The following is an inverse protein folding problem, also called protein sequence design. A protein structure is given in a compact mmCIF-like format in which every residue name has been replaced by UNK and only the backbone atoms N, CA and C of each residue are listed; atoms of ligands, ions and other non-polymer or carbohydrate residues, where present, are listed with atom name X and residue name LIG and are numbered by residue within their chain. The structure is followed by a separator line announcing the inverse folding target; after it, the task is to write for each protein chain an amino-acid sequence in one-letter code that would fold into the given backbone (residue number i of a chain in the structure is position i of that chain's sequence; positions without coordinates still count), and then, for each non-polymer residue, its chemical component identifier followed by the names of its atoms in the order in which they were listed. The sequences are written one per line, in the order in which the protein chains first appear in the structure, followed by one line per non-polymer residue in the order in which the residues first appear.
data_IF_967099239570
#
_entry.id   IF_967099239570
#
_cell.length_a   1.000
_cell.length_b   1.000
_cell.length_c   1.000
_cell.angle_alpha   90.00
_cell.angle_beta   90.00
_cell.angle_gamma   90.00
#
_symmetry.space_group_name_H-M   'P 1'
#
loop_
_entity.id
_entity.type
_entity.pdbx_description
1 polymer ?
#
# COMPACT_ATOMS: atom_id res chain seq x y z
N UNK A 1 9.83 38.04 20.88
CA UNK A 1 9.02 37.61 21.00
C UNK A 1 10.11 36.13 21.18
N UNK A 2 9.40 35.17 21.88
CA UNK A 2 10.20 33.89 21.71
C UNK A 2 9.46 33.03 21.11
N UNK A 3 10.31 32.06 20.22
CA UNK A 3 10.05 30.98 19.22
C UNK A 3 9.10 30.10 19.90
N UNK A 4 8.77 29.61 21.17
CA UNK A 4 8.32 28.92 21.57
C UNK A 4 6.82 29.63 22.05
N UNK A 5 6.72 30.86 22.57
CA UNK A 5 5.68 31.44 23.12
C UNK A 5 4.96 31.65 21.72
N UNK A 6 5.24 31.83 20.62
CA UNK A 6 5.04 32.15 19.42
C UNK A 6 3.94 31.13 19.20
N UNK A 7 4.74 29.49 18.78
CA UNK A 7 4.12 28.38 18.56
C UNK A 7 2.76 27.67 19.55
N UNK A 8 3.12 28.41 20.65
CA UNK A 8 2.20 27.62 21.48
C UNK A 8 0.75 28.39 21.19
N UNK A 9 1.04 30.44 21.08
CA UNK A 9 -0.36 31.25 20.47
C UNK A 9 -0.61 30.81 19.31
N UNK A 10 0.10 30.13 18.30
CA UNK A 10 -0.09 30.04 17.03
C UNK A 10 -1.27 28.50 16.80
N UNK A 11 -0.58 27.75 18.10
CA UNK A 11 -1.31 25.81 17.64
C UNK A 11 -2.56 26.77 18.48
N UNK A 12 -3.02 27.59 19.82
CA UNK A 12 -4.31 27.62 20.53
C UNK A 12 -5.01 28.43 19.55
N UNK A 13 -4.81 29.50 18.67
CA UNK A 13 -5.20 29.92 17.94
C UNK A 13 -6.16 29.33 16.88
N UNK A 14 -5.14 28.54 16.11
CA UNK A 14 -5.75 27.77 15.36
C UNK A 14 -6.54 26.89 15.21
N UNK A 15 -6.68 26.28 16.64
CA UNK A 15 -7.80 25.12 17.56
C UNK A 15 -8.98 26.22 17.58
N UNK A 16 -8.99 27.27 18.22
CA UNK A 16 -10.08 28.74 18.51
C UNK A 16 -11.23 28.83 16.98
N UNK A 17 -10.07 28.40 16.09
CA UNK A 17 -10.46 29.39 14.93
C UNK A 17 -10.39 28.37 14.07
N UNK A 18 -10.68 27.15 14.02
CA UNK A 18 -10.46 26.42 13.35
C UNK A 18 -11.69 26.04 11.83
N UNK A 19 -12.35 26.09 12.42
CA UNK A 19 -13.34 26.53 11.11
C UNK A 19 -12.95 27.29 10.18
N UNK A 20 -13.14 28.30 10.35
CA UNK A 20 -12.71 29.66 10.01
C UNK A 20 -11.03 29.47 9.00
N UNK A 21 -10.63 28.99 9.98
CA UNK A 21 -9.23 27.94 9.61
C UNK A 21 -9.29 26.97 8.04
N UNK A 22 -9.83 26.14 8.46
CA UNK A 22 -10.37 25.16 7.24
C UNK A 22 -11.21 25.66 5.98
N UNK A 23 -11.62 26.18 6.02
CA UNK A 23 -12.56 27.14 5.39
C UNK A 23 -11.62 27.58 4.47
N UNK A 24 -10.76 28.60 5.02
CA UNK A 24 -9.42 29.17 4.05
C UNK A 24 -8.72 28.16 3.68
N UNK A 25 -8.19 27.51 4.05
CA UNK A 25 -6.71 26.24 3.54
C UNK A 25 -7.81 25.57 2.07
N UNK A 26 -9.14 25.20 2.85
CA UNK A 26 -10.11 24.54 1.64
C UNK A 26 -9.56 25.58 -0.08
N UNK A 27 -10.00 26.56 0.63
CA UNK A 27 -10.72 27.80 -0.82
C UNK A 27 -9.27 27.65 -1.62
N UNK A 28 -7.92 27.57 -0.58
CA UNK A 28 -6.52 28.26 -1.32
C UNK A 28 -6.01 26.84 -1.64
N UNK A 29 -6.49 25.94 -1.75
CA UNK A 29 -6.30 24.36 -1.98
C UNK A 29 -6.96 24.53 -3.38
N UNK A 30 -7.81 24.59 -3.31
CA UNK A 30 -8.66 24.47 -4.30
C UNK A 30 -8.15 25.37 -5.39
N UNK A 31 -8.39 26.59 -5.25
CA UNK A 31 -7.51 27.61 -6.04
C UNK A 31 -6.24 27.32 -6.63
N UNK A 32 -5.34 26.64 -6.09
CA UNK A 32 -3.77 25.96 -6.02
C UNK A 32 -4.09 24.86 -7.05
N UNK A 33 -4.74 23.78 -6.63
CA UNK A 33 -4.65 22.34 -7.11
C UNK A 33 -3.60 22.48 -8.11
N UNK A 34 -4.17 23.17 -9.61
CA UNK A 34 -3.06 22.99 -10.63
C UNK A 34 -1.82 23.62 -10.67
N UNK A 35 -1.74 24.41 -9.76
CA UNK A 35 0.11 24.82 -9.73
C UNK A 35 0.39 24.15 -8.84
N UNK A 36 -0.07 23.28 -7.60
CA UNK A 36 0.73 22.29 -7.06
C UNK A 36 0.61 21.19 -8.08
N UNK A 37 -0.02 20.87 -8.64
CA UNK A 37 -0.36 19.64 -9.81
C UNK A 37 1.16 20.34 -10.65
N UNK A 38 1.30 21.00 -11.29
CA UNK A 38 2.08 21.60 -12.14
C UNK A 38 4.04 21.59 -11.22
N UNK A 39 3.64 22.01 -10.23
CA UNK A 39 4.99 21.76 -9.59
C UNK A 39 5.59 20.71 -9.04
N UNK A 40 4.98 19.84 -8.46
CA UNK A 40 5.05 18.44 -8.27
C UNK A 40 5.51 17.49 -9.59
N UNK A 41 4.97 17.68 -10.34
CA UNK A 41 4.97 16.91 -12.07
C UNK A 41 6.19 17.47 -12.33
N UNK A 42 6.96 18.76 -12.58
CA UNK A 42 8.51 19.36 -12.91
C UNK A 42 9.24 18.81 -11.59
N UNK A 43 8.67 18.79 -9.99
CA UNK A 43 9.86 18.54 -9.50
C UNK A 43 10.20 16.98 -9.56
N UNK A 44 9.03 16.05 -9.73
CA UNK A 44 9.49 14.75 -10.22
C UNK A 44 10.21 14.55 -11.51
N UNK A 45 10.06 15.24 -12.48
CA UNK A 45 10.74 15.22 -13.76
C UNK A 45 12.38 15.35 -13.61
N UNK A 46 12.22 16.21 -12.88
CA UNK A 46 13.88 16.63 -12.70
C UNK A 46 14.66 15.94 -11.55
N UNK A 47 14.08 15.18 -11.10
CA UNK A 47 14.22 14.21 -9.75
C UNK A 47 13.98 12.70 -10.14
N UNK A 48 13.99 12.39 -11.19
CA UNK A 48 13.23 10.77 -11.13
C UNK A 48 14.08 9.88 -11.37
N UNK A 49 15.35 9.94 -11.53
CA UNK A 49 16.22 9.14 -11.04
C UNK A 49 16.61 8.78 -9.78
N UNK A 50 17.06 10.43 -8.94
CA UNK A 50 16.87 10.26 -7.66
C UNK A 50 15.93 9.17 -6.54
N UNK A 51 14.40 9.92 -6.78
CA UNK A 51 13.38 9.45 -6.31
C UNK A 51 12.99 7.23 -7.13
N UNK A 52 13.82 6.88 -8.11
CA UNK A 52 13.89 5.77 -8.38
C UNK A 52 14.72 4.97 -7.59
N UNK A 53 15.69 5.53 -7.67
CA UNK A 53 17.22 5.15 -6.76
C UNK A 53 16.63 5.13 -5.23
N UNK A 54 16.15 6.03 -4.67
CA UNK A 54 15.56 6.09 -3.34
C UNK A 54 14.54 4.43 -3.22
N UNK A 55 13.39 4.54 -4.10
CA UNK A 55 12.50 3.45 -3.62
C UNK A 55 13.08 2.31 -4.37
N UNK A 56 13.91 2.12 -4.76
CA UNK A 56 14.83 0.71 -5.45
C UNK A 56 15.40 0.34 -4.01
N UNK A 57 16.02 1.40 -3.41
CA UNK A 57 16.76 0.82 -1.99
C UNK A 57 16.37 0.58 -1.68
N UNK A 58 14.89 1.40 -0.79
CA UNK A 58 14.05 0.84 0.21
C UNK A 58 13.65 -0.68 -0.09
N UNK A 59 12.86 -0.75 -1.34
CA UNK A 59 12.22 -1.77 -1.91
C UNK A 59 13.04 -2.66 -1.01
N UNK A 60 14.55 -3.08 -1.48
CA UNK A 60 15.46 -4.05 -1.10
C UNK A 60 16.10 -3.96 0.41
N UNK A 61 15.82 -2.89 0.95
CA UNK A 61 16.07 -2.77 2.84
C UNK A 61 15.17 -3.16 3.61
N UNK A 62 14.05 -2.19 3.12
CA UNK A 62 12.61 -2.61 4.12
C UNK A 62 11.54 -3.41 3.99
N UNK A 63 11.37 -4.72 4.37
CA UNK A 63 10.26 -5.51 4.22
C UNK A 63 9.17 -5.41 4.36
N UNK A 64 9.06 -4.67 5.15
CA UNK A 64 7.57 -3.83 4.99
C UNK A 64 7.39 -3.02 4.27
N UNK A 65 7.83 -2.35 3.91
CA UNK A 65 7.69 -1.83 2.52
C UNK A 65 7.96 -2.28 1.38
N UNK A 66 8.48 -3.25 0.96
CA UNK A 66 8.44 -4.60 0.18
C UNK A 66 6.66 -5.29 0.37
N UNK A 67 6.62 -5.28 1.23
CA UNK A 67 5.05 -6.49 1.20
C UNK A 67 4.04 -5.25 1.19
N UNK A 68 3.98 -3.81 1.60
CA UNK A 68 3.26 -2.77 0.98
C UNK A 68 2.88 -3.15 -0.37
N UNK A 69 4.24 -2.85 -1.10
CA UNK A 69 4.07 -2.66 -2.37
C UNK A 69 3.68 -3.84 -3.04
N UNK A 70 3.96 -4.85 -2.56
CA UNK A 70 3.89 -6.35 -3.14
C UNK A 70 1.98 -6.55 -3.46
N UNK A 71 1.83 -6.25 -2.10
CA UNK A 71 0.58 -6.75 -1.72
C UNK A 71 -0.42 -5.60 -2.76
N UNK A 72 -0.26 -4.57 -2.89
CA UNK A 72 -0.76 -3.52 -3.86
C UNK A 72 -0.79 -3.61 -5.39
N UNK A 73 0.98 -4.30 -5.48
CA UNK A 73 0.62 -4.24 -7.39
C UNK A 73 -0.18 -5.71 -7.80
N UNK A 74 -0.02 -6.76 -6.93
CA UNK A 74 -0.63 -7.59 -7.11
C UNK A 74 -2.43 -7.44 -7.67
N UNK A 75 -2.78 -6.79 -6.21
CA UNK A 75 -4.38 -6.26 -6.34
C UNK A 75 -4.36 -5.58 -7.43
N UNK A 76 -3.79 -4.51 -7.59
CA UNK A 76 -3.92 -3.79 -8.98
C UNK A 76 -3.32 -4.05 -10.37
N UNK A 77 -3.14 -5.38 -10.23
CA UNK A 77 -2.36 -6.21 -11.65
C UNK A 77 -3.43 -7.00 -11.94
N UNK A 78 -4.09 -7.49 -10.98
CA UNK A 78 -5.20 -8.66 -11.36
C UNK A 78 -6.61 -7.81 -11.83
N UNK A 79 -6.95 -6.87 -11.12
CA UNK A 79 -8.19 -5.84 -10.97
C UNK A 79 -7.89 -5.11 -12.80
N UNK A 80 -6.50 -4.87 -12.77
CA UNK A 80 -6.46 -4.01 -14.52
C UNK A 80 -6.27 -5.45 -14.96
N UNK A 81 -6.49 -6.48 -15.12
CA UNK A 81 -6.37 -7.82 -15.92
C UNK A 81 -8.24 -8.05 -16.46
N UNK A 82 -8.19 -7.85 -14.98
CA UNK A 82 -10.24 -8.21 -15.42
C UNK A 82 -11.48 -6.64 -15.52
N UNK A 83 -10.59 -5.91 -16.25
CA UNK A 83 -11.06 -4.68 -16.86
C UNK A 83 -11.64 -3.88 -15.06
N UNK A 84 -11.30 -4.30 -14.00
CA UNK A 84 -12.32 -3.88 -13.26
C UNK A 84 -11.46 -2.28 -12.03
N UNK A 85 -11.81 -1.24 -12.28
CA UNK A 85 -11.13 -0.04 -11.78
C UNK A 85 -11.81 0.07 -10.24
N UNK A 86 -10.38 -0.15 -9.72
CA UNK A 86 -10.19 -0.52 -8.02
C UNK A 86 -10.95 0.94 -7.38
N UNK A 87 -11.80 0.71 -6.09
CA UNK A 87 -12.96 1.24 -6.01
C UNK A 87 -11.66 2.32 -4.70
N UNK A 88 -11.52 0.84 -4.03
CA UNK A 88 -10.89 1.03 -2.58
C UNK A 88 -9.50 1.15 -2.57
N UNK A 89 -9.05 1.46 -1.10
CA UNK A 89 -8.16 1.35 -0.62
C UNK A 89 -7.73 0.17 -0.29
N UNK A 90 -6.15 -0.26 -1.39
CA UNK A 90 -5.55 -1.53 -0.85
C UNK A 90 -5.68 -2.30 0.17
N UNK A 91 -5.65 -1.50 1.75
CA UNK A 91 -5.07 -2.26 2.78
C UNK A 91 -6.93 -2.54 3.27
N UNK A 92 -7.61 -1.70 2.64
CA UNK A 92 -9.35 -1.77 3.41
C UNK A 92 -9.98 -3.13 2.50
N UNK A 93 -9.44 -3.03 0.62
CA UNK A 93 -9.30 -4.98 0.74
C UNK A 93 -8.84 -5.90 1.32
N UNK A 94 -7.67 -5.69 1.80
CA UNK A 94 -7.09 -6.85 2.63
C UNK A 94 -7.82 -6.90 3.55
N UNK A 95 -8.54 -6.18 4.32
CA UNK A 95 -9.29 -6.03 5.57
C UNK A 95 -8.71 -6.01 6.95
N UNK A 96 -7.08 -5.75 6.49
CA UNK A 96 -6.56 -5.34 7.97
C UNK A 96 -5.16 -4.34 7.47
N UNK A 97 -4.70 -3.59 8.55
CA UNK A 97 -3.16 -3.36 8.42
C UNK A 97 -2.45 -3.84 8.22
N UNK A 98 -1.13 -3.05 7.24
CA UNK A 98 0.21 -3.65 6.73
C UNK A 98 0.76 -4.28 8.06
N UNK A 99 0.25 -3.74 9.01
CA UNK A 99 1.28 -4.18 10.58
C UNK A 99 0.30 -5.54 11.00
N UNK A 100 -0.44 -5.98 10.86
CA UNK A 100 -1.26 -6.66 11.09
C UNK A 100 -1.06 -7.99 10.21
N UNK A 101 -1.25 -7.89 8.42
CA UNK A 101 -0.54 -8.73 7.18
C UNK A 101 0.71 -9.35 7.65
N UNK A 102 1.77 -8.53 8.59
CA UNK A 102 2.72 -8.94 8.58
C UNK A 102 2.79 -10.11 9.37
N UNK A 103 2.46 -9.59 10.54
CA UNK A 103 2.23 -10.79 11.62
C UNK A 103 1.54 -12.04 11.50
N UNK A 104 0.33 -11.57 10.70
CA UNK A 104 -0.47 -13.02 9.81
C UNK A 104 0.41 -13.50 8.87
N UNK A 105 1.19 -13.10 8.42
CA UNK A 105 1.92 -14.02 7.26
C UNK A 105 3.22 -14.24 8.11
N UNK A 106 3.69 -13.93 9.16
CA UNK A 106 5.26 -14.55 10.24
C UNK A 106 4.80 -15.63 10.34
N UNK A 107 3.38 -15.56 11.38
CA UNK A 107 2.64 -17.15 12.32
C UNK A 107 2.97 -18.02 11.11
N UNK A 108 3.16 -17.79 9.92
CA UNK A 108 2.42 -19.07 9.07
C UNK A 108 4.37 -19.35 8.41
N UNK A 109 4.82 -18.65 9.20
CA UNK A 109 6.40 -18.59 8.51
C UNK A 109 7.31 -20.67 8.62
N UNK A 110 6.85 -21.02 7.85
CA UNK A 110 7.70 -22.18 8.29
C UNK A 110 9.07 -22.03 8.15
N UNK A 111 9.95 -23.82 8.26
CA UNK A 111 11.53 -23.53 8.62
C UNK A 111 12.03 -22.85 7.74
N UNK A 112 12.74 -22.30 7.76
CA UNK A 112 13.92 -21.13 6.82
C UNK A 112 13.03 -20.05 5.86
N UNK A 113 12.00 -19.88 6.42
CA UNK A 113 11.09 -18.71 6.01
C UNK A 113 11.64 -17.61 6.82
N UNK A 114 12.10 -16.35 6.06
CA UNK A 114 12.44 -15.32 6.34
C UNK A 114 11.89 -13.70 5.17
N UNK A 115 11.85 -12.69 5.74
CA UNK A 115 11.34 -11.82 4.95
C UNK A 115 12.54 -11.21 4.25
N UNK A 116 13.86 -11.51 4.24
CA UNK A 116 14.64 -11.72 3.14
C UNK A 116 14.69 -12.30 1.91
N UNK A 117 13.67 -13.42 2.36
CA UNK A 117 13.49 -14.28 0.94
C UNK A 117 12.16 -14.29 0.27
N UNK A 118 11.64 -13.01 0.64
CA UNK A 118 10.18 -12.57 0.67
C UNK A 118 10.14 -11.89 -1.05
N UNK A 119 9.62 -12.35 -1.99
CA UNK A 119 9.41 -12.01 -3.47
C UNK A 119 10.18 -12.46 -4.49
N UNK A 120 11.52 -13.50 -3.74
CA UNK A 120 12.58 -13.97 -4.73
C UNK A 120 12.40 -15.33 -4.48
N UNK A 121 11.97 -15.90 -3.43
CA UNK A 121 11.91 -17.33 -2.89
C UNK A 121 11.01 -17.97 -2.17
N UNK A 122 9.87 -16.83 -1.79
CA UNK A 122 8.84 -17.01 -1.07
C UNK A 122 7.75 -15.81 -1.30
N UNK A 123 6.95 -16.56 -2.02
CA UNK A 123 5.68 -15.64 -2.40
C UNK A 123 4.56 -15.04 -1.72
N UNK A 124 3.24 -13.82 -1.32
CA UNK A 124 2.64 -14.33 -0.92
C UNK A 124 1.11 -14.85 -1.81
N UNK A 125 1.05 -15.93 -1.63
CA UNK A 125 -0.07 -16.56 -2.33
C UNK A 125 -1.61 -16.63 -2.11
N UNK A 126 -2.45 -16.79 -2.84
CA UNK A 126 -4.25 -16.82 -2.41
C UNK A 126 -4.42 -18.04 -2.04
N UNK A 127 -4.70 -18.45 -1.06
CA UNK A 127 -5.15 -19.88 -0.67
C UNK A 127 -6.12 -20.22 -1.42
N UNK A 128 -7.73 -19.86 -1.64
CA UNK A 128 -8.27 -19.60 -3.15
C UNK A 128 -7.86 -18.65 -4.01
N UNK A 129 -7.74 -19.71 -5.06
CA UNK A 129 -7.02 -18.41 -6.27
C UNK A 129 -7.94 -17.71 -6.76
N UNK A 130 -7.29 -16.17 -7.01
CA UNK A 130 -8.39 -15.31 -7.69
C UNK A 130 -9.06 -15.34 -8.79
N UNK A 131 -8.22 -16.03 -9.24
CA UNK A 131 -9.19 -16.60 -11.23
C UNK A 131 -10.67 -17.37 -10.71
N UNK A 132 -10.53 -18.10 -9.41
CA UNK A 132 -11.88 -18.98 -9.35
C UNK A 132 -12.60 -17.68 -8.80
N UNK A 133 -12.76 -16.40 -8.92
CA UNK A 133 -13.52 -15.06 -8.71
C UNK A 133 -14.46 -15.21 -10.08
N UNK A 134 -15.92 -15.10 -10.04
CA UNK A 134 -16.65 -15.00 -11.10
C UNK A 134 -17.54 -13.56 -10.99
N UNK A 135 -17.26 -12.91 -10.10
CA UNK A 135 -18.00 -11.48 -9.75
C UNK A 135 -16.82 -10.23 -9.14
N UNK A 136 -16.85 -9.24 -9.28
CA UNK A 136 -16.33 -8.15 -8.59
C UNK A 136 -15.46 -8.33 -6.87
N UNK A 137 -16.96 -8.58 -6.19
CA UNK A 137 -17.52 -9.10 -4.98
C UNK A 137 -16.47 -10.17 -4.58
N UNK A 138 -16.34 -11.24 -5.32
CA UNK A 138 -15.50 -12.37 -5.32
C UNK A 138 -14.44 -12.25 -5.08
N UNK A 139 -13.84 -11.52 -5.67
CA UNK A 139 -12.33 -10.44 -6.00
C UNK A 139 -11.75 -10.13 -4.69
N UNK A 140 -12.96 -9.50 -3.93
CA UNK A 140 -12.65 -8.68 -2.60
C UNK A 140 -12.46 -9.62 -1.81
N UNK A 141 -13.49 -10.36 -1.56
CA UNK A 141 -13.65 -11.40 -0.46
C UNK A 141 -12.08 -12.52 -0.97
N UNK A 142 -11.94 -12.70 -1.61
CA UNK A 142 -10.86 -13.60 -1.93
C UNK A 142 -9.20 -13.11 -1.70
N UNK A 143 -9.36 -11.49 -1.83
CA UNK A 143 -7.97 -10.39 -1.26
C UNK A 143 -8.09 -10.70 -0.21
N UNK A 144 -8.80 -10.82 0.78
CA UNK A 144 -8.87 -10.32 2.06
C UNK A 144 -7.50 -12.06 3.11
N UNK A 145 -7.13 -10.97 3.71
CA UNK A 145 -5.98 -11.54 4.50
C UNK A 145 -6.01 -12.67 5.34
N UNK A 146 -7.21 -13.22 5.58
CA UNK A 146 -7.22 -14.85 5.68
C UNK A 146 -7.34 -15.93 4.75
N UNK A 147 -7.25 -15.33 3.01
CA UNK A 147 -7.30 -16.27 2.25
C UNK A 147 -5.30 -16.22 1.23
N UNK A 148 -4.84 -15.10 2.51
CA UNK A 148 -3.02 -14.98 1.95
C UNK A 148 -1.98 -16.08 2.89
N UNK A 149 -1.19 -16.41 2.14
CA UNK A 149 -0.17 -17.32 3.01
C UNK A 149 1.09 -16.98 2.59
N UNK A 150 2.58 -17.21 2.65
CA UNK A 150 3.38 -17.11 2.30
C UNK A 150 3.50 -18.78 1.99
N UNK A 151 4.16 -18.68 0.27
CA UNK A 151 4.15 -20.09 0.08
C UNK A 151 5.76 -19.80 -0.79
N UNK A 152 6.23 -21.32 -0.76
CA UNK A 152 8.05 -21.21 -1.66
C UNK A 152 7.69 -21.03 -3.34
N UNK A 153 8.41 -20.34 -3.49
CA UNK A 153 8.10 -19.78 -5.17
C UNK A 153 7.85 -21.24 -5.97
N UNK A 154 8.61 -22.10 -5.47
CA UNK A 154 8.49 -23.42 -6.29
C UNK A 154 7.26 -24.16 -6.36
N UNK A 155 6.85 -24.51 -4.89
CA UNK A 155 5.25 -24.97 -4.42
C UNK A 155 4.30 -23.91 -5.20
N UNK A 156 4.10 -22.53 -4.75
CA UNK A 156 3.55 -21.61 -5.58
C UNK A 156 3.57 -21.93 -7.18
N UNK A 157 4.36 -21.80 -7.64
CA UNK A 157 4.57 -22.33 -9.10
C UNK A 157 3.76 -23.41 -9.54
N UNK A 158 3.84 -25.07 -9.17
CA UNK A 158 3.44 -25.73 -8.71
C UNK A 158 2.07 -25.59 -8.60
N UNK A 159 1.50 -25.39 -7.64
CA UNK A 159 -0.54 -24.71 -6.84
C UNK A 159 -0.77 -24.09 -8.00
N UNK A 160 -0.13 -23.27 -8.87
CA UNK A 160 -0.56 -22.48 -9.93
C UNK A 160 -2.22 -22.20 -9.95
N UNK A 161 -3.41 -21.91 -10.21
CA UNK A 161 -4.43 -22.21 -9.88
C UNK A 161 -5.74 -23.19 -9.40
N UNK A 162 -5.02 -23.93 -8.87
CA UNK A 162 -5.52 -24.87 -7.71
C UNK A 162 -5.43 -24.85 -6.34
N UNK A 163 -6.52 -25.63 -5.56
CA UNK A 163 -6.56 -25.34 -4.09
C UNK A 163 -5.42 -26.18 -3.92
N UNK A 164 -4.81 -26.24 -2.95
CA UNK A 164 -4.09 -27.37 -1.98
C UNK A 164 -4.85 -27.83 -0.78
N UNK A 165 -5.44 -29.06 -0.53
CA UNK A 165 -6.31 -29.84 -0.08
C UNK A 165 -5.03 -30.66 0.76
#
# INVERSE_FOLDING_TARGET
YCKICHLVYSKKYVKENYEKYKKYQDTYHSNNVETHRLKSSEYYQNNKEKVHNYLKKKYNTDSFFKLKVTVRNRINVFLRKNNITKKNQTFNIVGCSPEFLKEHLEKQFTERMSWELMGKYIHIDHIIPLSLANSEEEIYKLCHYTNLQPLWAEDNLKKSNKILI
#
